data_IF_825434676965
#
_entry.id   IF_825434676965
#
_cell.length_a   1.000
_cell.length_b   1.000
_cell.length_c   1.000
_cell.angle_alpha   90.00
_cell.angle_beta   90.00
_cell.angle_gamma   90.00
#
_symmetry.space_group_name_H-M   'P 1'
#
loop_
_entity.id
_entity.type
_entity.pdbx_description
1 polymer ?
#
# COMPACT_ATOMS: atom_id res chain seq x y z
N UNK A 1 -15.88 19.35 -4.77
CA UNK A 1 -14.88 19.98 -5.94
C UNK A 1 -13.63 19.06 -6.23
N UNK A 2 -13.39 18.89 -7.49
CA UNK A 2 -12.68 18.14 -7.99
C UNK A 2 -11.00 18.67 -7.79
N UNK A 3 -9.99 18.30 -7.58
CA UNK A 3 -8.66 18.63 -7.31
C UNK A 3 -7.84 18.59 -8.54
N UNK A 4 -7.88 19.10 -9.37
CA UNK A 4 -7.25 18.83 -11.08
C UNK A 4 -5.87 18.58 -10.80
N UNK A 5 -4.98 17.26 -11.99
CA UNK A 5 -3.97 17.35 -11.74
C UNK A 5 -2.88 17.81 -12.89
N UNK A 6 -2.19 18.57 -12.04
CA UNK A 6 -0.82 19.54 -13.14
C UNK A 6 -0.67 18.74 -14.58
N UNK A 7 -0.77 19.83 -15.62
CA UNK A 7 -0.71 19.05 -16.80
C UNK A 7 1.32 18.64 -17.03
N UNK A 8 1.98 19.24 -16.34
CA UNK A 8 3.22 19.00 -16.19
C UNK A 8 4.12 19.19 -15.00
N UNK A 9 5.10 18.93 -14.65
CA UNK A 9 6.10 18.83 -13.21
C UNK A 9 6.19 20.58 -14.00
N UNK A 10 6.85 21.15 -12.35
CA UNK A 10 7.64 22.11 -12.71
C UNK A 10 9.47 21.43 -13.75
N UNK A 11 9.70 22.61 -14.47
CA UNK A 11 10.77 22.19 -15.18
C UNK A 11 11.90 22.05 -13.99
N UNK A 12 12.31 22.39 -12.75
CA UNK A 12 13.05 22.34 -11.98
C UNK A 12 12.59 20.72 -10.72
N UNK A 13 12.15 20.69 -11.11
CA UNK A 13 11.30 19.53 -10.32
C UNK A 13 12.70 18.53 -10.21
N UNK A 14 12.62 18.28 -8.74
CA UNK A 14 13.71 16.92 -8.88
C UNK A 14 13.40 15.46 -8.90
N UNK A 15 14.15 14.49 -9.55
CA UNK A 15 13.09 13.21 -9.71
C UNK A 15 12.67 12.51 -7.87
N UNK A 16 12.16 11.69 -7.83
CA UNK A 16 11.61 11.66 -6.66
C UNK A 16 10.61 10.05 -6.79
N UNK A 17 10.37 9.06 -5.93
CA UNK A 17 9.90 8.13 -6.05
C UNK A 17 8.78 8.35 -5.15
N UNK A 18 6.91 7.95 -5.61
CA UNK A 18 6.13 7.91 -4.51
C UNK A 18 5.94 6.47 -4.57
N UNK A 19 5.63 6.06 -2.75
CA UNK A 19 5.59 5.07 -2.53
C UNK A 19 4.15 5.04 -1.69
N UNK A 20 2.90 4.42 -1.74
CA UNK A 20 1.56 4.43 -1.03
C UNK A 20 1.70 2.96 -0.37
N UNK A 21 1.66 2.86 0.79
CA UNK A 21 1.23 2.06 1.77
C UNK A 21 0.08 1.52 1.58
N UNK A 22 -0.53 0.93 1.46
CA UNK A 22 -2.22 0.93 1.86
C UNK A 22 -2.19 -0.64 3.01
N UNK A 23 -2.47 -0.32 4.49
CA UNK A 23 -2.17 -1.48 5.10
C UNK A 23 -3.60 -1.99 5.99
N UNK A 24 -3.99 -2.72 5.34
CA UNK A 24 -5.83 -3.40 5.77
C UNK A 24 -5.73 -3.64 7.19
N UNK A 25 -7.21 -3.47 7.56
CA UNK A 25 -7.87 -3.64 8.87
C UNK A 25 -6.78 -2.96 9.94
N UNK A 26 -6.29 -1.62 9.82
CA UNK A 26 -5.50 -1.02 11.00
C UNK A 26 -6.27 0.28 11.09
N UNK A 27 -6.80 0.34 12.44
CA UNK A 27 -7.41 1.66 12.83
C UNK A 27 -6.92 2.21 14.44
N UNK A 28 -6.93 3.79 14.56
CA UNK A 28 -6.09 4.31 15.73
C UNK A 28 -6.54 3.59 17.09
N UNK A 29 -7.77 2.98 17.11
CA UNK A 29 -7.96 2.13 18.52
C UNK A 29 -7.05 1.01 18.42
N UNK A 30 -7.33 0.29 17.32
CA UNK A 30 -6.18 -0.57 17.17
C UNK A 30 -4.43 -1.03 17.65
N UNK A 31 -4.09 0.34 16.94
CA UNK A 31 -2.77 0.97 17.34
C UNK A 31 -2.66 1.03 19.08
N UNK A 32 -3.17 1.36 19.73
CA UNK A 32 -3.69 2.18 21.12
C UNK A 32 -3.70 0.82 21.72
N UNK A 33 -4.71 -0.01 21.71
CA UNK A 33 -5.29 -1.65 22.04
C UNK A 33 -3.62 -2.60 21.79
N UNK A 34 -3.16 -2.27 20.69
CA UNK A 34 -2.04 -2.65 20.69
C UNK A 34 -0.11 -2.46 21.28
N UNK A 35 -0.65 -1.05 21.49
CA UNK A 35 0.82 -0.68 22.83
C UNK A 35 1.30 0.27 21.89
N UNK A 36 0.88 -0.05 20.50
CA UNK A 36 1.98 0.88 19.45
C UNK A 36 1.88 2.18 19.28
N UNK A 37 0.94 3.04 20.11
CA UNK A 37 1.21 4.65 20.29
C UNK A 37 2.70 5.01 20.29
N UNK A 38 3.56 4.76 21.30
CA UNK A 38 5.07 4.85 21.07
C UNK A 38 6.06 4.31 20.38
N UNK A 39 5.83 3.49 19.14
CA UNK A 39 6.47 2.68 18.93
C UNK A 39 7.80 3.76 17.85
N UNK A 40 9.04 2.87 17.41
CA UNK A 40 10.39 3.74 17.07
C UNK A 40 9.55 4.31 15.55
N UNK A 41 8.72 3.40 15.03
CA UNK A 41 8.20 3.63 13.68
C UNK A 41 7.64 5.49 13.33
N UNK A 42 7.01 5.36 14.12
CA UNK A 42 6.45 7.16 14.19
C UNK A 42 7.45 8.21 14.13
N UNK A 43 9.07 7.79 14.73
CA UNK A 43 9.98 8.86 14.16
C UNK A 43 10.56 9.47 12.41
N UNK A 44 9.83 7.95 11.64
CA UNK A 44 10.08 8.09 10.21
C UNK A 44 9.09 8.67 9.62
N UNK A 45 7.88 9.47 10.03
CA UNK A 45 6.75 10.08 9.66
C UNK A 45 7.11 12.12 10.17
N UNK A 46 7.12 12.63 9.40
CA UNK A 46 7.05 14.58 9.16
C UNK A 46 5.87 14.59 9.22
N UNK A 47 4.62 13.89 9.23
CA UNK A 47 2.95 14.28 9.53
C UNK A 47 2.27 13.11 9.67
N UNK A 48 1.31 13.07 10.94
CA UNK A 48 0.58 12.10 11.26
C UNK A 48 -0.83 12.59 11.55
N UNK A 49 -1.55 12.69 10.81
CA UNK A 49 -3.51 12.36 10.86
C UNK A 49 -3.63 11.81 11.87
N UNK A 50 -4.05 12.23 13.24
CA UNK A 50 -4.61 11.58 13.79
C UNK A 50 -6.21 11.17 13.99
N UNK A 51 -6.50 12.45 13.50
CA UNK A 51 -8.33 12.26 12.88
C UNK A 51 -8.73 11.87 11.17
N UNK A 52 -7.76 10.86 10.45
CA UNK A 52 -8.00 10.19 9.62
C UNK A 52 -9.02 9.19 9.51
N UNK A 53 -9.97 9.06 8.66
CA UNK A 53 -10.74 7.97 8.21
C UNK A 53 -10.88 7.51 7.11
N UNK A 54 -10.86 5.94 6.81
CA UNK A 54 -10.79 5.38 6.03
C UNK A 54 -12.11 5.41 5.52
N UNK A 55 -12.80 6.06 3.79
CA UNK A 55 -13.66 6.26 2.86
C UNK A 55 -15.02 5.02 3.12
N UNK A 56 -14.30 4.05 3.84
CA UNK A 56 -14.94 3.03 3.83
C UNK A 56 -14.47 1.71 4.91
N UNK A 57 -14.92 0.80 5.32
CA UNK A 57 -14.22 -0.36 6.49
C UNK A 57 -13.96 -1.61 5.13
N UNK A 58 -14.17 -1.41 4.05
CA UNK A 58 -13.99 -2.74 3.59
C UNK A 58 -13.01 -2.45 2.40
N UNK A 59 -11.83 -3.59 2.25
CA UNK A 59 -10.63 -3.29 1.85
C UNK A 59 -10.23 -2.86 0.27
N UNK A 60 -11.30 -3.97 -0.33
CA UNK A 60 -11.56 -3.20 -1.77
C UNK A 60 -12.29 -1.97 -1.63
N UNK A 61 -13.19 -1.26 -1.80
CA UNK A 61 -13.67 -0.48 -2.07
C UNK A 61 -12.67 0.66 -1.24
N UNK A 62 -12.23 0.74 -0.22
CA UNK A 62 -11.30 1.65 0.61
C UNK A 62 -9.79 1.68 -0.78
N UNK A 63 -9.24 0.93 -0.68
CA UNK A 63 -8.40 1.13 -2.39
C UNK A 63 -8.58 1.35 -3.76
N UNK A 64 -9.84 1.13 -4.13
CA UNK A 64 -10.33 1.91 -5.12
C UNK A 64 -10.88 3.21 -5.29
N UNK A 65 -11.42 3.54 -3.68
CA UNK A 65 -11.83 4.85 -3.45
C UNK A 65 -10.19 5.56 -3.32
N UNK A 66 -9.50 5.27 -2.62
CA UNK A 66 -7.80 5.58 -2.73
C UNK A 66 -7.30 6.00 -4.00
N UNK A 67 -7.16 5.19 -4.93
CA UNK A 67 -6.81 5.20 -6.38
C UNK A 67 -7.39 6.18 -6.81
N UNK A 68 -8.85 6.40 -6.91
CA UNK A 68 -9.62 7.46 -7.51
C UNK A 68 -8.96 8.78 -7.34
N UNK A 69 -8.36 8.98 -6.29
CA UNK A 69 -8.19 10.31 -6.06
C UNK A 69 -9.84 11.51 -5.34
N UNK A 70 -9.69 12.81 -6.17
CA UNK A 70 -10.46 13.45 -5.65
C UNK A 70 -11.96 12.93 -6.38
N UNK A 71 -12.33 11.89 -6.98
CA UNK A 71 -13.48 11.33 -7.55
C UNK A 71 -13.32 9.68 -6.41
N UNK A 72 -12.93 9.37 -5.73
CA UNK A 72 -12.95 8.51 -4.57
C UNK A 72 -14.37 8.62 -3.75
N UNK A 73 -14.81 9.76 -3.89
CA UNK A 73 -16.04 10.20 -2.62
C UNK A 73 -17.35 9.78 -3.18
N UNK A 74 -17.92 8.90 -4.35
CA UNK A 74 -18.93 8.63 -4.90
C UNK A 74 -19.60 7.76 -3.93
N UNK A 75 -21.11 7.69 -3.81
CA UNK A 75 -21.52 6.74 -3.26
C UNK A 75 -21.05 5.42 -3.88
N UNK A 76 -21.37 4.33 -2.56
CA UNK A 76 -20.56 3.08 -2.81
C UNK A 76 -21.64 2.08 -3.92
N UNK A 77 -22.92 2.39 -4.29
CA UNK A 77 -23.10 1.72 -5.97
C UNK A 77 -22.25 2.12 -7.27
N UNK A 78 -22.33 3.74 -7.10
CA UNK A 78 -21.65 4.28 -8.46
C UNK A 78 -20.16 3.77 -7.99
N UNK A 79 -19.38 3.19 -7.42
CA UNK A 79 -18.01 2.98 -7.04
C UNK A 79 -17.37 1.86 -8.08
N UNK A 80 -18.72 0.89 -8.57
CA UNK A 80 -18.36 0.06 -9.14
C UNK A 80 -18.31 0.08 -10.77
N UNK A 81 -18.83 1.67 -10.93
CA UNK A 81 -18.61 1.89 -12.09
C UNK A 81 -17.47 2.89 -12.64
N UNK A 82 -17.39 2.59 -13.80
CA UNK A 82 -16.21 3.26 -14.46
C UNK A 82 -16.07 5.00 -14.26
N UNK A 83 -15.04 5.10 -14.08
CA UNK A 83 -14.38 6.71 -13.72
C UNK A 83 -13.65 7.57 -14.94
N UNK A 84 -13.73 8.31 -15.15
CA UNK A 84 -12.97 9.34 -16.48
C UNK A 84 -11.90 9.18 -15.71
N UNK A 85 -11.13 9.29 -17.21
CA UNK A 85 -9.35 8.80 -16.84
C UNK A 85 -8.33 9.83 -15.87
N UNK A 86 -8.93 11.23 -15.84
CA UNK A 86 -9.28 12.06 -15.11
C UNK A 86 -9.24 11.99 -13.41
N UNK A 87 -9.44 10.73 -13.28
CA UNK A 87 -9.90 10.24 -11.71
C UNK A 87 -8.89 9.14 -11.34
N UNK A 88 -8.27 8.79 -12.21
CA UNK A 88 -7.28 7.81 -11.63
C UNK A 88 -5.82 8.25 -11.31
N UNK A 89 -5.55 7.85 -10.00
CA UNK A 89 -4.51 8.56 -9.25
C UNK A 89 -3.21 8.22 -10.69
N UNK A 90 -3.26 7.33 -10.18
CA UNK A 90 -1.36 6.30 -10.65
C UNK A 90 -1.67 6.54 -12.58
N UNK A 91 -2.18 6.56 -12.97
CA UNK A 91 -2.90 6.94 -14.74
C UNK A 91 -2.38 8.53 -14.65
N UNK A 92 -2.80 9.18 -13.54
CA UNK A 92 -2.46 10.65 -14.09
C UNK A 92 -1.02 10.95 -13.20
N UNK A 93 -0.06 10.07 -12.76
CA UNK A 93 1.14 9.89 -12.42
C UNK A 93 1.82 9.64 -13.17
N UNK A 94 1.60 9.06 -14.09
CA UNK A 94 1.98 8.40 -15.53
C UNK A 94 2.15 9.40 -16.22
N UNK A 95 1.37 10.13 -16.66
CA UNK A 95 0.98 11.43 -17.37
C UNK A 95 1.98 12.71 -16.97
N UNK A 96 2.49 12.44 -15.75
CA UNK A 96 3.32 13.39 -15.57
C UNK A 96 4.93 12.87 -14.98
N UNK A 97 5.00 11.40 -15.78
CA UNK A 97 6.37 10.92 -16.47
C UNK A 97 6.82 9.71 -15.14
N UNK A 98 5.80 9.32 -14.17
CA UNK A 98 6.39 8.22 -12.94
C UNK A 98 5.73 7.03 -13.90
N UNK A 99 6.86 6.02 -13.33
CA UNK A 99 6.69 4.25 -14.11
C UNK A 99 5.47 3.90 -12.50
N UNK A 100 4.09 3.50 -13.12
CA UNK A 100 3.21 2.75 -12.71
C UNK A 100 4.10 1.48 -11.99
N UNK A 101 3.70 1.41 -10.81
CA UNK A 101 4.03 -0.13 -10.00
C UNK A 101 2.92 -0.67 -9.09
N UNK A 102 2.54 -1.85 -9.41
CA UNK A 102 1.73 -2.38 -8.47
C UNK A 102 2.58 -3.56 -7.45
N UNK A 103 2.51 -3.38 -5.88
CA UNK A 103 2.66 -4.56 -5.50
C UNK A 103 1.81 -5.03 -4.38
N UNK A 104 1.93 -5.89 -3.91
CA UNK A 104 0.80 -6.53 -2.96
C UNK A 104 1.81 -7.84 -1.96
N UNK A 105 1.52 -7.87 -0.26
CA UNK A 105 1.82 -8.60 0.17
C UNK A 105 1.07 -9.90 0.34
N UNK A 106 0.03 -10.22 -0.97
CA UNK A 106 -0.33 -11.42 -0.80
C UNK A 106 -0.87 -11.98 -2.56
N UNK A 107 -1.38 -12.76 -2.68
CA UNK A 107 -1.90 -13.28 -4.11
C UNK A 107 -2.87 -12.23 -5.09
N UNK A 108 -3.46 -11.14 -4.00
CA UNK A 108 -5.00 -10.52 -4.75
C UNK A 108 -5.84 -11.42 -5.32
N UNK A 109 -6.33 -12.61 -5.18
CA UNK A 109 -6.95 -13.42 -5.65
C UNK A 109 -8.36 -13.16 -4.92
N UNK A 110 -8.43 -12.86 -3.46
CA UNK A 110 -9.06 -13.00 -2.38
C UNK A 110 -9.82 -11.79 -2.79
N UNK A 111 -11.93 -11.94 -2.82
CA UNK A 111 -12.29 -11.21 -3.17
C UNK A 111 -12.12 -10.76 -4.57
N UNK A 112 -11.71 -10.72 -5.48
CA UNK A 112 -10.72 -10.45 -7.18
C UNK A 112 -9.66 -8.81 -6.62
N UNK A 113 -9.27 -9.00 -5.76
CA UNK A 113 -8.69 -7.76 -5.10
C UNK A 113 -8.07 -6.92 -6.29
N UNK A 114 -7.03 -8.19 -6.67
CA UNK A 114 -6.24 -7.59 -8.09
C UNK A 114 -7.10 -6.59 -9.37
N UNK A 115 -7.84 -7.81 -9.67
CA UNK A 115 -9.17 -7.97 -10.41
C UNK A 115 -9.99 -5.96 -10.54
N UNK A 116 -10.30 -6.03 -9.38
CA UNK A 116 -11.03 -4.62 -9.00
C UNK A 116 -9.61 -3.48 -8.87
N UNK A 117 -8.60 -3.64 -8.93
CA UNK A 117 -7.12 -2.55 -8.51
C UNK A 117 -7.31 -2.57 -10.17
N UNK A 118 -7.32 -3.30 -11.12
CA UNK A 118 -6.98 -2.82 -12.00
C UNK A 118 -8.19 -2.11 -13.11
N UNK A 119 -9.38 -2.92 -13.19
CA UNK A 119 -10.33 -2.34 -13.74
C UNK A 119 -11.29 -0.85 -12.79
N UNK A 120 -11.47 -1.17 -11.75
CA UNK A 120 -11.90 0.24 -10.86
C UNK A 120 -10.77 0.93 -10.38
N UNK A 121 -9.56 0.55 -10.14
CA UNK A 121 -8.43 1.54 -9.93
C UNK A 121 -7.50 2.67 -11.01
N UNK A 122 -7.45 1.92 -11.54
CA UNK A 122 -6.35 2.38 -13.17
C UNK A 122 -5.69 1.37 -12.89
N UNK A 123 -5.21 0.32 -11.71
CA UNK A 123 -3.51 -0.25 -11.73
C UNK A 123 -3.09 -1.13 -12.99
N UNK A 124 -2.70 -0.63 -13.95
CA UNK A 124 -2.55 -1.59 -15.18
C UNK A 124 -1.06 -2.21 -15.32
N UNK A 125 0.09 -1.64 -14.65
CA UNK A 125 1.18 -2.40 -14.43
C UNK A 125 1.17 -4.05 -13.87
N UNK A 126 1.82 -4.99 -14.26
CA UNK A 126 2.23 -5.68 -13.68
C UNK A 126 2.34 -6.22 -12.38
N UNK A 127 2.18 -7.13 -11.76
CA UNK A 127 2.01 -7.55 -10.14
C UNK A 127 3.95 -7.61 -10.02
N UNK A 128 4.56 -6.49 -8.79
CA UNK A 128 5.82 -7.08 -9.07
C UNK A 128 5.72 -9.19 -8.58
N UNK A 129 6.70 -9.24 -9.12
CA UNK A 129 7.53 -11.04 -8.76
C UNK A 129 6.80 -11.52 -7.25
N UNK A 130 6.49 -11.90 -7.10
CA UNK A 130 6.58 -12.79 -5.85
C UNK A 130 7.06 -13.92 -5.47
N UNK A 131 7.69 -14.87 -6.25
CA UNK A 131 8.63 -15.58 -6.58
C UNK A 131 9.81 -15.71 -5.20
N UNK A 132 9.23 -16.72 -4.45
CA UNK A 132 10.24 -17.11 -3.62
C UNK A 132 10.62 -15.61 -2.09
N UNK A 133 9.18 -15.07 -1.88
CA UNK A 133 8.79 -13.89 -0.81
C UNK A 133 8.58 -15.63 0.12
N UNK A 134 9.18 -15.10 1.27
CA UNK A 134 9.05 -15.89 2.32
C UNK A 134 7.40 -15.90 3.19
N UNK A 135 6.51 -16.85 3.08
CA UNK A 135 5.19 -16.88 3.70
C UNK A 135 5.14 -16.34 5.28
N UNK A 136 4.24 -15.16 5.39
CA UNK A 136 4.66 -14.85 6.91
C UNK A 136 3.27 -15.40 7.87
N UNK A 137 2.05 -15.46 7.25
CA UNK A 137 0.94 -15.99 7.37
C UNK A 137 -0.16 -16.59 6.04
N UNK A 138 -0.97 -17.08 6.73
CA UNK A 138 -1.83 -17.52 5.91
C UNK A 138 -3.55 -17.30 6.17
N UNK A 139 -4.10 -16.62 4.75
CA UNK A 139 -5.40 -16.29 4.95
C UNK A 139 -6.12 -17.52 5.28
N UNK A 140 -7.85 -16.95 5.69
CA UNK A 140 -8.68 -18.08 5.73
C UNK A 140 -9.16 -18.80 5.24
N UNK A 141 -8.92 -18.30 3.19
CA UNK A 141 -8.72 -19.23 2.15
C UNK A 141 -7.49 -20.04 2.60
N UNK A 142 -6.13 -20.21 3.20
CA UNK A 142 -5.35 -20.84 2.73
C UNK A 142 -4.27 -19.95 1.82
N UNK A 143 -4.68 -18.61 1.09
CA UNK A 143 -3.69 -17.74 0.43
C UNK A 143 -2.52 -17.37 0.79
N UNK A 144 -1.57 -16.93 0.48
CA UNK A 144 -0.82 -16.44 1.55
C UNK A 144 -0.47 -15.56 1.23
N UNK A 145 0.06 -14.88 2.75
CA UNK A 145 0.38 -13.57 3.27
C UNK A 145 1.60 -13.71 3.24
N UNK A 146 2.80 -12.75 2.03
CA UNK A 146 3.72 -12.46 2.26
C UNK A 146 4.42 -11.55 3.53
N UNK A 147 5.65 -11.64 3.69
CA UNK A 147 6.53 -11.07 4.69
C UNK A 147 6.71 -9.64 4.32
N UNK A 148 5.94 -8.72 4.35
CA UNK A 148 5.93 -7.08 4.41
C UNK A 148 8.12 -6.13 4.04
N UNK A 149 8.57 -6.91 5.08
CA UNK A 149 10.04 -6.56 4.80
C UNK A 149 10.72 -7.15 3.67
N UNK A 150 10.21 -8.68 3.61
CA UNK A 150 11.28 -9.22 2.46
C UNK A 150 10.69 -8.48 0.91
N UNK A 151 9.10 -8.47 1.22
CA UNK A 151 8.85 -7.93 0.12
C UNK A 151 9.08 -6.35 -0.39
N UNK A 152 9.19 -5.72 0.52
CA UNK A 152 9.75 -4.24 0.79
C UNK A 152 11.11 -3.93 0.29
N UNK A 153 11.90 -4.56 1.19
CA UNK A 153 13.72 -4.36 0.84
C UNK A 153 13.41 -4.90 -0.60
N UNK A 154 12.68 -6.29 -1.34
CA UNK A 154 12.81 -6.53 -2.92
C UNK A 154 12.61 -5.28 -3.64
N UNK A 155 11.82 -4.25 -3.38
CA UNK A 155 11.40 -3.06 -4.12
C UNK A 155 12.25 -2.20 -4.19
N UNK A 156 12.88 -2.15 -2.94
CA UNK A 156 14.47 -1.31 -2.56
C UNK A 156 15.32 -1.69 -3.44
N UNK A 157 15.46 -2.59 -3.24
CA UNK A 157 16.91 -3.47 -3.81
C UNK A 157 16.65 -3.38 -5.66
N UNK A 158 15.07 -3.51 -6.28
CA UNK A 158 14.99 -2.61 -7.30
C UNK A 158 15.33 -1.59 -8.35
N UNK A 159 14.96 -0.78 -6.72
CA UNK A 159 14.80 0.31 -6.98
C UNK A 159 15.86 1.11 -7.00
N UNK A 160 16.92 0.70 -6.80
CA UNK A 160 18.65 1.44 -6.00
C UNK A 160 18.79 0.65 -7.80
N UNK A 161 18.75 -0.22 -8.02
CA UNK A 161 19.62 -0.76 -9.33
C UNK A 161 19.11 0.07 -10.30
N UNK A 162 17.79 0.72 -10.41
CA UNK A 162 16.97 1.31 -11.55
C UNK A 162 18.00 2.56 -11.61
N UNK A 163 18.53 3.05 -10.45
CA UNK A 163 19.49 4.86 -10.55
C UNK A 163 17.72 5.53 -10.42
N UNK A 164 17.63 7.05 -10.99
CA UNK A 164 16.77 8.03 -10.90
C UNK A 164 15.46 8.03 -11.24
N UNK A 165 15.64 6.97 -11.76
CA UNK A 165 13.96 6.72 -12.39
C UNK A 165 12.69 7.58 -11.48
N UNK A 166 11.78 8.13 -11.93
CA UNK A 166 10.33 8.38 -11.16
C UNK A 166 9.74 6.86 -11.44
N UNK A 167 9.50 6.34 -10.10
CA UNK A 167 8.50 5.19 -9.73
C UNK A 167 7.46 5.97 -9.04
N UNK A 168 5.96 5.22 -9.07
CA UNK A 168 4.67 5.66 -8.44
C UNK A 168 4.38 4.45 -7.97
N UNK A 169 4.50 3.47 -6.91
CA UNK A 169 4.12 2.27 -6.39
C UNK A 169 2.86 2.59 -5.17
N UNK A 170 1.90 1.34 -5.94
CA UNK A 170 1.23 0.78 -4.67
C UNK A 170 1.71 -0.83 -4.10
N UNK A 171 1.33 -0.03 -2.83
CA UNK A 171 1.77 -1.90 -2.23
C UNK A 171 0.32 -1.59 -0.88
N UNK A 172 -0.39 -2.91 -1.14
CA UNK A 172 -0.77 -3.16 0.07
C UNK A 172 -1.03 -4.00 0.45
N UNK A 173 -0.65 -4.65 2.00
CA UNK A 173 -0.31 -5.66 2.61
C UNK A 173 -1.86 -5.81 3.96
N UNK A 174 -1.82 -7.08 4.10
CA UNK A 174 -3.03 -7.95 4.75
C UNK A 174 -2.51 -8.25 5.93
N UNK A 175 -1.20 -8.52 6.65
CA UNK A 175 -1.16 -9.02 7.61
C UNK A 175 -2.00 -9.36 9.02
N UNK A 176 -3.03 -7.88 9.01
CA UNK A 176 -3.72 -7.72 10.54
C UNK A 176 -5.36 -8.33 10.19
N UNK A 177 -5.45 -8.61 8.56
CA UNK A 177 -6.85 -8.99 8.05
C UNK A 177 -7.51 -10.02 9.15
N UNK A 178 -8.40 -10.31 9.50
CA UNK A 178 -8.87 -11.40 10.72
C UNK A 178 -9.30 -12.41 9.45
N UNK A 179 -8.91 -13.66 10.67
CA UNK A 179 -8.78 -15.14 10.05
C UNK A 179 -7.30 -15.40 9.84
N UNK A 180 -6.50 -14.20 9.77
CA UNK A 180 -5.40 -14.98 9.22
C UNK A 180 -4.55 -15.54 10.52
N UNK A 181 -3.77 -16.54 9.97
CA UNK A 181 -3.02 -17.79 10.87
C UNK A 181 -1.31 -18.21 10.72
N UNK A 182 -0.77 -18.54 11.49
CA UNK A 182 0.46 -18.69 11.48
C UNK A 182 0.44 -20.01 10.22
N UNK A 183 1.30 -20.66 9.09
CA UNK A 183 1.76 -21.79 8.57
C UNK A 183 1.45 -22.79 9.32
N UNK A 184 0.73 -23.79 8.59
CA UNK A 184 0.68 -25.07 9.65
C UNK A 184 -0.15 -25.21 11.34
N UNK A 185 -1.09 -23.56 11.49
CA UNK A 185 -1.56 -23.67 12.30
C UNK A 185 -3.42 -23.46 11.80
N UNK A 186 -4.26 -23.88 12.60
CA UNK A 186 -5.74 -23.13 12.34
C UNK A 186 -6.43 -22.33 13.14
N UNK A 187 -5.71 -21.80 14.00
CA UNK A 187 -6.15 -20.69 14.98
C UNK A 187 -5.59 -19.57 14.27
N UNK A 188 -6.33 -18.64 14.32
CA UNK A 188 -6.50 -17.01 13.90
C UNK A 188 -5.15 -16.68 14.99
N UNK A 189 -3.93 -16.03 14.51
CA UNK A 189 -2.91 -15.61 15.05
C UNK A 189 -3.41 -14.10 16.23
N UNK A 190 -2.56 -14.23 17.04
CA UNK A 190 -3.40 -12.96 17.54
C UNK A 190 -2.89 -11.50 17.43
N UNK A 191 -3.84 -10.56 16.89
CA UNK A 191 -3.47 -8.99 16.58
C UNK A 191 -2.36 -8.51 16.74
N UNK A 192 -2.77 -8.56 18.24
CA UNK A 192 -1.20 -7.85 18.44
C UNK A 192 0.22 -7.87 18.28
N UNK A 193 0.21 -9.70 18.38
CA UNK A 193 1.28 -10.05 17.79
C UNK A 193 1.77 -9.63 16.30
N UNK A 194 0.95 -9.99 15.21
CA UNK A 194 1.19 -9.49 13.89
C UNK A 194 0.90 -8.07 13.77
N UNK A 195 0.06 -7.15 14.90
CA UNK A 195 0.60 -5.44 14.54
C UNK A 195 2.06 -4.64 14.73
N UNK A 196 2.29 -5.44 16.07
CA UNK A 196 3.97 -5.76 16.67
C UNK A 196 5.02 -6.05 15.73
N UNK A 197 4.46 -7.41 14.85
CA UNK A 197 5.51 -7.63 14.01
C UNK A 197 5.63 -6.46 12.84
N UNK A 198 4.16 -6.03 11.79
CA UNK A 198 3.86 -5.40 11.13
C UNK A 198 5.05 -4.09 11.64
N UNK A 199 4.52 -3.23 12.17
CA UNK A 199 5.48 -2.49 12.52
C UNK A 199 6.54 -2.20 13.01
N UNK A 200 7.11 -3.33 13.59
CA UNK A 200 9.11 -3.44 13.62
C UNK A 200 9.46 -3.78 12.14
N UNK A 201 8.91 -4.74 11.12
CA UNK A 201 9.05 -4.56 9.66
C UNK A 201 9.34 -3.24 8.55
N UNK A 202 8.34 -2.18 9.41
CA UNK A 202 7.94 -1.00 8.98
C UNK A 202 8.99 -0.29 8.82
N UNK A 203 9.49 -0.04 10.34
CA UNK A 203 10.36 0.77 11.20
C UNK A 203 12.19 0.10 10.52
N UNK A 204 11.86 -0.88 10.44
CA UNK A 204 13.43 -1.95 9.89
C UNK A 204 13.62 -1.18 7.99
N UNK A 205 12.20 -1.27 7.76
CA UNK A 205 12.86 -0.97 5.88
C UNK A 205 12.20 0.47 5.97
N UNK A 206 12.01 1.77 6.75
CA UNK A 206 12.26 2.99 6.78
C UNK A 206 13.41 3.09 7.10
N UNK A 207 14.30 2.78 8.12
CA UNK A 207 15.52 2.60 8.69
C UNK A 207 16.56 2.45 6.77
N UNK A 208 16.36 1.12 6.42
CA UNK A 208 17.03 1.32 5.47
C UNK A 208 16.70 1.86 3.99
N UNK A 209 15.75 2.49 4.06
CA UNK A 209 15.06 3.10 2.95
C UNK A 209 16.37 4.69 3.12
N UNK A 210 15.81 4.83 4.09
CA UNK A 210 16.94 6.27 4.67
C UNK A 210 18.20 6.62 4.50
N UNK A 211 18.63 5.07 4.86
CA UNK A 211 20.20 4.12 4.68
C UNK A 211 20.54 4.63 3.14
N UNK A 212 19.59 4.19 2.29
CA UNK A 212 19.81 4.48 0.95
C UNK A 212 20.38 5.67 0.28
N UNK A 213 19.66 6.46 0.74
CA UNK A 213 19.94 8.32 0.03
C UNK A 213 19.04 8.51 -0.84
N UNK A 214 17.68 7.45 -1.06
CA UNK A 214 16.99 7.07 -2.44
C UNK A 214 15.89 8.27 -1.50
N UNK A 215 15.64 9.34 -2.76
CA UNK A 215 14.03 10.39 -2.64
C UNK A 215 13.10 9.83 -2.31
N UNK A 216 12.35 9.54 -1.64
CA UNK A 216 10.81 8.82 -1.45
C UNK A 216 9.86 9.62 -0.89
N UNK A 217 8.80 9.89 -1.54
CA UNK A 217 7.69 10.47 -0.90
C UNK A 217 6.77 8.87 -0.25
N UNK A 218 6.54 8.82 0.81
CA UNK A 218 5.84 7.35 1.62
C UNK A 218 4.95 7.97 1.78
N UNK A 219 2.99 7.04 1.39
CA UNK A 219 2.10 7.99 2.12
C UNK A 219 1.22 6.49 2.49
#
# INVERSE_FOLDING_TARGET
RKTPFPEQLPADAQPFDLLVINICSLSWSDIEAAGLMNHPLWKHFDIVFKNFNSATSYSGPAAVRLLRASCGARSHSNLYQPSGNDCYLFENLAKLGFTQQLMLGHNGQFGDFLKELRSLGGMQSPLMDQTGLPVSLQAFDGSPVYDDLATLNRWLETENKQGNARNATFYNTLPLHDGNHFPGQSKTADYKVRAQKLFDELDSFFTALEKSGRKVMVV
#
